data_IF_055815555247
#
_entry.id   IF_055815555247
#
_cell.length_a   1.000
_cell.length_b   1.000
_cell.length_c   1.000
_cell.angle_alpha   90.00
_cell.angle_beta   90.00
_cell.angle_gamma   90.00
#
_symmetry.space_group_name_H-M   'P 1'
#
loop_
_entity.id
_entity.type
_entity.pdbx_description
1 polymer ?
#
# COMPACT_ATOMS: atom_id res chain seq x y z
N UNK A 1 -27.36 13.68 -8.39
CA UNK A 1 -26.22 12.89 -8.74
C UNK A 1 -24.91 13.49 -8.66
N UNK A 2 -24.63 14.86 -8.88
CA UNK A 2 -23.68 15.30 -9.13
C UNK A 2 -22.87 15.47 -7.04
N UNK A 3 -23.68 15.88 -6.72
CA UNK A 3 -23.31 15.96 -4.58
C UNK A 3 -23.10 14.46 -4.00
N UNK A 4 -23.41 13.43 -4.86
CA UNK A 4 -22.89 12.03 -4.37
C UNK A 4 -21.63 11.88 -5.01
N UNK A 5 -21.64 12.31 -6.58
CA UNK A 5 -20.23 12.14 -6.88
C UNK A 5 -19.16 12.70 -6.39
N UNK A 6 -19.57 14.13 -6.08
CA UNK A 6 -18.30 14.57 -5.58
C UNK A 6 -17.64 14.04 -4.20
N UNK A 7 -19.06 13.67 -2.88
CA UNK A 7 -18.39 13.10 -1.90
C UNK A 7 -17.72 11.85 -2.19
N UNK A 8 -17.99 10.95 -3.42
CA UNK A 8 -17.47 9.20 -3.50
C UNK A 8 -16.12 9.94 -3.67
N UNK A 9 -15.86 10.81 -4.86
CA UNK A 9 -14.36 11.77 -5.07
C UNK A 9 -13.55 11.99 -3.62
N UNK A 10 -13.96 12.32 -3.03
CA UNK A 10 -13.84 13.37 -1.62
C UNK A 10 -13.50 11.49 -0.28
N UNK A 11 -14.27 10.61 -0.56
CA UNK A 11 -13.73 9.59 0.22
C UNK A 11 -13.02 8.59 -0.38
N UNK A 12 -12.93 8.66 -2.12
CA UNK A 12 -11.50 7.88 -2.55
C UNK A 12 -10.42 8.73 -2.58
N UNK A 13 -10.05 9.97 -2.67
CA UNK A 13 -9.24 10.85 -2.46
C UNK A 13 -8.58 10.59 -0.81
N UNK A 14 -9.30 10.46 0.17
CA UNK A 14 -8.89 10.53 1.47
C UNK A 14 -8.34 8.75 1.19
N UNK A 15 -8.95 8.04 0.77
CA UNK A 15 -8.46 6.97 1.16
C UNK A 15 -7.55 6.28 0.59
N UNK A 16 -6.91 6.98 -0.44
CA UNK A 16 -5.37 7.32 -1.21
C UNK A 16 -4.07 7.61 -0.48
N UNK A 17 -4.60 9.29 0.27
CA UNK A 17 -4.06 9.62 1.22
C UNK A 17 -3.59 8.62 1.94
N UNK A 18 -4.48 7.91 2.57
CA UNK A 18 -4.19 6.94 3.88
C UNK A 18 -3.10 5.95 3.72
N UNK A 19 -3.65 5.38 2.28
CA UNK A 19 -2.49 4.53 1.52
C UNK A 19 -1.55 4.67 1.34
N UNK A 20 -1.09 5.79 1.12
CA UNK A 20 0.07 6.72 0.53
C UNK A 20 1.02 6.74 2.20
N UNK A 21 0.37 7.28 3.27
CA UNK A 21 0.41 7.09 4.49
C UNK A 21 1.07 5.92 5.01
N UNK A 22 -0.04 4.77 5.05
CA UNK A 22 0.73 4.00 5.65
C UNK A 22 1.27 2.79 5.14
N UNK A 23 2.08 2.85 3.66
CA UNK A 23 2.90 2.25 3.46
C UNK A 23 3.98 3.24 2.57
N UNK A 24 4.83 4.22 3.48
CA UNK A 24 5.90 4.91 2.83
C UNK A 24 6.84 3.69 1.73
N UNK A 25 7.28 4.93 1.42
CA UNK A 25 8.36 4.75 -0.03
C UNK A 25 9.94 5.32 0.86
N UNK A 26 11.29 4.40 0.59
CA UNK A 26 12.52 4.87 0.96
C UNK A 26 12.51 6.32 0.22
N UNK A 27 12.17 5.75 -0.90
CA UNK A 27 12.63 7.49 -2.03
C UNK A 27 11.34 7.97 -2.75
N UNK A 28 11.25 9.21 -2.59
CA UNK A 28 9.62 9.87 -4.06
C UNK A 28 10.74 11.20 -4.44
N UNK A 29 9.77 11.32 -5.36
CA UNK A 29 10.40 12.20 -6.62
C UNK A 29 9.17 12.82 -7.16
N UNK A 30 9.09 14.55 -6.81
CA UNK A 30 7.86 15.02 -7.39
C UNK A 30 7.84 15.36 -8.88
N UNK A 31 6.96 15.14 -9.98
CA UNK A 31 7.64 15.72 -10.87
C UNK A 31 5.75 16.04 -11.81
N UNK A 32 5.63 17.45 -11.54
CA UNK A 32 4.49 18.07 -11.83
C UNK A 32 3.13 17.28 -11.94
N UNK A 33 2.82 17.13 -10.74
CA UNK A 33 1.75 16.85 -9.74
C UNK A 33 1.89 15.14 -9.04
N UNK A 34 3.03 14.38 -9.93
CA UNK A 34 2.76 12.73 -9.76
C UNK A 34 3.74 12.95 -8.82
N UNK A 35 3.65 11.59 -7.83
CA UNK A 35 4.41 11.01 -6.98
C UNK A 35 5.47 9.96 -7.79
N UNK A 36 6.40 10.00 -7.89
CA UNK A 36 7.56 8.41 -8.14
C UNK A 36 7.90 7.99 -6.92
N UNK A 37 7.81 6.65 -6.87
CA UNK A 37 8.04 6.34 -5.46
C UNK A 37 8.47 5.12 -5.75
N UNK A 38 9.98 4.70 -4.80
CA UNK A 38 10.75 3.62 -4.84
C UNK A 38 11.39 3.26 -3.76
N UNK A 39 11.46 1.88 -3.68
CA UNK A 39 11.13 1.48 -2.41
C UNK A 39 12.05 -0.28 -3.23
N UNK A 40 13.49 -0.40 -3.75
CA UNK A 40 13.92 -1.63 -4.22
C UNK A 40 13.07 -2.70 -4.99
N UNK A 41 11.89 -2.19 -5.12
CA UNK A 41 11.17 -2.81 -5.96
C UNK A 41 10.24 -4.26 -5.06
N UNK A 42 10.07 -4.04 -3.95
CA UNK A 42 9.42 -4.91 -3.13
C UNK A 42 8.06 -5.31 -2.93
N UNK A 43 7.43 -3.58 -3.11
CA UNK A 43 5.60 -4.31 -3.69
C UNK A 43 5.67 -2.95 -4.92
N UNK A 44 4.99 -3.22 -5.84
CA UNK A 44 4.07 -2.19 -6.99
C UNK A 44 3.73 -1.11 -5.82
N UNK A 45 2.75 -0.98 -4.42
CA UNK A 45 2.42 0.07 -4.07
C UNK A 45 3.98 1.14 -3.91
N UNK A 46 4.89 0.60 -3.19
CA UNK A 46 5.80 1.36 -2.83
C UNK A 46 6.70 1.70 -4.23
N UNK A 47 6.70 1.20 -5.62
CA UNK A 47 7.57 1.67 -6.45
C UNK A 47 6.81 1.78 -8.00
N UNK A 48 5.72 2.94 -7.65
CA UNK A 48 4.76 3.18 -8.46
C UNK A 48 4.33 4.50 -8.89
N UNK A 49 3.88 5.54 -10.06
CA UNK A 49 3.67 6.84 -10.14
C UNK A 49 2.45 6.46 -9.62
N UNK A 50 2.25 7.68 -8.85
CA UNK A 50 0.53 7.94 -8.58
C UNK A 50 0.14 9.55 -9.12
N UNK A 51 -0.50 9.46 -9.49
CA UNK A 51 -1.43 11.12 -10.02
C UNK A 51 -1.64 11.81 -8.44
N UNK A 52 -1.45 12.74 -8.09
CA UNK A 52 -1.10 13.50 -7.12
C UNK A 52 -1.86 14.57 -6.88
N UNK A 53 -1.36 16.12 -7.66
CA UNK A 53 -2.22 16.99 -8.04
C UNK A 53 -2.44 17.47 -9.42
N UNK A 54 -2.48 18.58 -9.77
CA UNK A 54 -2.77 19.49 -11.32
C UNK A 54 -1.32 19.17 -11.62
N UNK A 55 -1.62 18.56 -13.05
CA UNK A 55 -0.50 18.90 -13.83
C UNK A 55 -0.64 20.20 -14.61
N UNK A 56 1.13 20.23 -15.53
CA UNK A 56 0.57 21.44 -16.79
C UNK A 56 1.01 20.37 -17.82
N UNK A 57 1.54 19.75 -17.68
CA UNK A 57 2.45 18.88 -18.92
C UNK A 57 1.62 17.69 -19.67
N UNK A 58 1.72 17.59 -20.97
CA UNK A 58 1.19 16.42 -21.87
C UNK A 58 1.33 15.43 -20.89
N UNK A 59 0.50 14.25 -20.68
CA UNK A 59 0.77 12.88 -20.73
C UNK A 59 1.74 12.20 -21.00
N UNK A 60 1.65 12.59 -22.43
CA UNK A 60 2.80 11.83 -23.24
C UNK A 60 4.40 11.96 -22.96
N UNK A 61 4.69 13.21 -22.59
CA UNK A 61 5.71 13.08 -21.86
C UNK A 61 5.72 13.06 -20.48
N UNK A 62 4.78 13.03 -19.48
CA UNK A 62 5.53 12.73 -18.34
C UNK A 62 5.17 11.30 -18.33
N UNK A 63 4.49 10.34 -19.14
CA UNK A 63 4.93 8.75 -19.11
C UNK A 63 6.54 8.71 -19.55
N UNK A 64 6.74 9.21 -20.78
CA UNK A 64 8.14 8.92 -21.40
C UNK A 64 9.04 9.31 -19.90
N UNK A 65 8.94 10.74 -19.33
CA UNK A 65 10.14 10.82 -17.92
C UNK A 65 9.93 9.93 -17.14
N UNK A 66 8.60 9.32 -16.48
CA UNK A 66 8.89 8.39 -15.46
C UNK A 66 9.12 7.11 -16.20
N UNK A 67 9.47 6.48 -17.44
CA UNK A 67 9.61 5.43 -17.99
C UNK A 67 11.47 5.31 -18.15
N UNK A 68 11.93 6.40 -18.30
CA UNK A 68 13.28 6.91 -18.62
C UNK A 68 13.86 6.52 -16.87
N UNK A 69 13.00 7.44 -15.72
CA UNK A 69 13.68 7.29 -14.45
C UNK A 69 13.44 5.75 -13.66
N UNK A 70 12.42 4.98 -14.20
CA UNK A 70 12.54 3.66 -13.72
C UNK A 70 13.48 2.53 -14.87
N UNK A 71 13.74 2.97 -16.09
CA UNK A 71 14.50 2.08 -16.38
C UNK A 71 15.74 2.46 -16.24
N UNK A 72 16.39 3.41 -15.97
CA UNK A 72 17.95 3.92 -15.25
C UNK A 72 17.65 3.13 -13.81
N UNK A 73 16.68 2.78 -12.94
CA UNK A 73 16.68 1.98 -11.95
C UNK A 73 16.56 0.06 -12.21
N UNK A 74 16.51 -0.55 -13.66
CA UNK A 74 16.66 -1.42 -13.98
C UNK A 74 15.21 -2.51 -13.96
N UNK A 75 13.92 -1.18 -13.62
CA UNK A 75 12.48 -1.50 -13.58
C UNK A 75 11.70 -0.68 -14.54
N UNK A 76 10.81 -1.57 -14.94
CA UNK A 76 9.39 -0.56 -15.90
C UNK A 76 8.91 -0.08 -15.00
N UNK A 77 8.27 1.40 -15.85
CA UNK A 77 7.22 2.10 -15.03
C UNK A 77 6.12 1.23 -14.82
N UNK A 78 5.55 1.52 -13.36
CA UNK A 78 4.37 1.49 -12.80
C UNK A 78 3.49 2.44 -12.66
N UNK A 79 2.08 2.38 -13.31
CA UNK A 79 1.33 3.61 -12.88
C UNK A 79 0.35 3.04 -11.75
N UNK A 80 -0.14 3.76 -10.43
CA UNK A 80 -1.46 2.95 -9.95
C UNK A 80 -2.33 3.98 -10.61
N UNK A 81 -3.64 2.90 -11.16
CA UNK A 81 -4.74 3.67 -11.37
C UNK A 81 -5.73 3.78 -10.35
N UNK A 82 -6.40 4.86 -10.34
CA UNK A 82 -7.61 4.82 -9.07
C UNK A 82 -8.94 5.60 -9.63
N UNK A 83 -9.78 5.62 -9.25
CA UNK A 83 -11.09 5.57 -10.02
C UNK A 83 -11.39 7.36 -10.11
N UNK A 84 -9.79 8.41 -9.80
CA UNK A 84 -9.50 9.18 -9.48
C UNK A 84 -8.56 9.79 -10.63
N UNK A 85 -8.54 8.93 -11.44
CA UNK A 85 -7.64 9.09 -12.80
C UNK A 85 -8.45 8.59 -14.07
N UNK A 86 -8.48 9.55 -14.84
CA UNK A 86 -9.38 10.21 -16.10
C UNK A 86 -8.90 8.78 -17.17
N UNK A 87 -10.38 8.05 -17.83
CA UNK A 87 -10.35 6.77 -18.18
C UNK A 87 -9.40 6.99 -19.44
N UNK A 88 -8.93 8.36 -20.43
CA UNK A 88 -8.33 8.23 -21.10
C UNK A 88 -6.97 8.62 -20.76
N UNK A 89 -6.67 8.63 -19.72
CA UNK A 89 -4.92 8.44 -19.26
C UNK A 89 -4.85 6.50 -19.37
N UNK A 90 -5.53 5.89 -18.34
CA UNK A 90 -5.55 4.58 -18.93
C UNK A 90 -5.48 4.11 -20.12
N UNK A 91 -6.27 4.45 -20.94
CA UNK A 91 -6.30 4.32 -22.60
C UNK A 91 -4.79 4.48 -23.14
N UNK A 92 -4.47 5.95 -22.92
CA UNK A 92 -2.90 5.85 -23.17
C UNK A 92 -1.97 5.31 -22.82
N UNK A 93 -2.13 4.31 -21.61
CA UNK A 93 -1.18 3.82 -21.13
C UNK A 93 -1.28 2.15 -22.33
N UNK A 94 -2.23 1.70 -22.06
CA UNK A 94 -2.51 0.74 -23.29
C UNK A 94 -2.07 0.89 -24.13
N UNK A 95 -2.51 2.18 -25.19
CA UNK A 95 -1.53 2.03 -26.39
C UNK A 95 -0.75 2.23 -26.16
N UNK A 96 0.26 2.19 -25.08
CA UNK A 96 1.59 2.22 -25.06
C UNK A 96 2.29 1.02 -24.47
N UNK A 97 1.43 -0.05 -24.58
CA UNK A 97 1.53 -1.33 -24.09
C UNK A 97 1.82 -1.66 -23.24
N UNK A 98 1.33 -1.23 -21.80
CA UNK A 98 0.63 -1.14 -20.51
C UNK A 98 -0.45 -2.49 -20.09
N UNK A 99 -0.17 -2.97 -19.03
CA UNK A 99 -1.11 -4.48 -19.30
C UNK A 99 -1.87 -3.68 -17.61
N UNK A 100 -2.69 -3.86 -17.46
CA UNK A 100 -3.74 -3.89 -16.18
C UNK A 100 -3.30 -5.62 -15.04
N UNK A 101 -2.40 -4.81 -13.91
CA UNK A 101 -2.09 -5.95 -13.08
C UNK A 101 -2.75 -5.62 -11.84
N UNK A 102 -2.63 -6.81 -10.85
CA UNK A 102 -3.59 -6.47 -9.38
C UNK A 102 -4.50 -5.63 -9.59
N UNK A 103 -5.44 -5.56 -10.28
CA UNK A 103 -6.60 -5.09 -9.66
C UNK A 103 -7.16 -5.43 -8.25
N UNK A 104 -7.51 -4.65 -7.42
CA UNK A 104 -7.87 -4.38 -5.65
C UNK A 104 -9.02 -3.99 -5.53
N UNK A 105 -9.60 -4.48 -5.45
CA UNK A 105 -11.32 -3.93 -4.34
C UNK A 105 -10.85 -3.14 -2.82
N UNK A 106 -11.17 -1.68 -2.99
CA UNK A 106 -10.94 -1.39 -1.81
C UNK A 106 -12.24 -1.20 -0.58
N UNK A 107 -12.35 -2.04 0.17
CA UNK A 107 -13.82 -1.88 1.03
C UNK A 107 -13.46 -1.10 2.26
N UNK A 108 -14.60 -0.13 2.43
CA UNK A 108 -14.76 0.15 4.02
C UNK A 108 -15.92 -0.38 4.43
N UNK A 109 -15.92 -0.53 5.93
CA UNK A 109 -17.13 -0.55 6.87
C UNK A 109 -16.48 -0.05 7.62
N UNK A 110 -18.36 0.45 8.05
CA UNK A 110 -18.64 1.19 9.63
C UNK A 110 -18.19 0.13 10.96
N UNK A 111 -17.63 0.85 11.63
CA UNK A 111 -17.35 0.13 13.34
C UNK A 111 -18.33 -0.24 14.30
N UNK A 112 -19.52 0.64 13.71
CA UNK A 112 -20.83 0.30 14.55
C UNK A 112 -21.30 -0.43 13.91
N UNK A 113 -21.13 -0.96 12.81
CA UNK A 113 -21.71 -2.01 11.71
C UNK A 113 -21.36 -3.42 11.78
N UNK A 114 -20.03 -3.35 12.45
CA UNK A 114 -19.12 -4.86 12.57
C UNK A 114 -19.64 -5.37 13.97
N UNK A 115 -19.64 -6.39 13.60
CA UNK A 115 -19.66 -7.89 14.58
C UNK A 115 -18.13 -7.70 16.06
N UNK A 116 -18.20 -7.42 16.88
CA UNK A 116 -17.42 -6.90 17.41
C UNK A 116 -16.63 -8.20 18.62
N UNK A 117 -18.30 -9.25 18.70
CA UNK A 117 -18.06 -10.28 19.67
C UNK A 117 -17.02 -11.36 19.32
N UNK A 118 -16.25 -11.47 18.01
CA UNK A 118 -15.56 -12.88 18.12
C UNK A 118 -13.87 -12.71 19.44
N UNK A 119 -13.84 -14.30 19.67
CA UNK A 119 -13.31 -14.52 21.00
C UNK A 119 -11.88 -13.96 20.25
N UNK A 120 -11.64 -12.62 21.45
CA UNK A 120 -9.53 -12.36 20.93
C UNK A 120 -9.19 -13.18 21.98
N UNK A 121 -8.98 -13.95 22.59
CA UNK A 121 -8.38 -14.83 23.35
C UNK A 121 -6.86 -15.35 23.06
N UNK A 122 -6.79 -14.93 22.07
CA UNK A 122 -5.07 -15.60 21.69
C UNK A 122 -4.42 -14.53 20.61
N UNK A 123 -4.79 -13.46 20.60
CA UNK A 123 -4.62 -11.86 20.13
C UNK A 123 -3.46 -11.34 20.91
N UNK A 124 -2.12 -11.19 20.61
CA UNK A 124 -1.49 -10.43 21.52
C UNK A 124 -1.91 -8.93 20.43
N UNK A 125 -1.91 -7.92 21.18
CA UNK A 125 -1.48 -6.71 20.64
C UNK A 125 -0.55 -5.48 21.22
N UNK A 126 -0.08 -4.87 20.41
CA UNK A 126 1.33 -3.92 20.24
C UNK A 126 1.25 -2.68 19.93
N UNK A 127 1.74 -1.24 20.60
CA UNK A 127 1.54 0.23 19.62
C UNK A 127 2.49 0.27 18.86
N UNK A 128 3.57 -1.06 18.64
CA UNK A 128 4.91 -0.86 17.68
C UNK A 128 5.27 -2.02 17.50
N UNK A 129 5.81 -2.28 16.35
CA UNK A 129 5.70 -3.62 15.41
C UNK A 129 7.29 -3.84 15.83
N UNK A 130 7.01 -4.72 16.78
CA UNK A 130 8.26 -5.43 17.02
C UNK A 130 9.36 -6.18 16.13
N UNK A 131 10.41 -6.43 15.51
CA UNK A 131 11.40 -6.78 15.00
C UNK A 131 10.73 -8.37 14.69
N UNK A 132 10.69 -9.21 15.74
CA UNK A 132 10.01 -10.31 15.73
C UNK A 132 8.99 -10.85 15.08
N UNK A 133 8.13 -9.50 14.61
CA UNK A 133 6.73 -9.29 14.15
C UNK A 133 6.90 -9.66 12.82
N UNK A 134 8.00 -8.51 12.19
CA UNK A 134 8.93 -8.14 11.10
C UNK A 134 9.27 -9.59 10.25
N UNK A 135 10.16 -9.97 10.96
CA UNK A 135 10.64 -11.86 11.15
C UNK A 135 9.91 -12.52 10.52
N UNK A 136 8.49 -12.68 11.48
CA UNK A 136 8.03 -13.62 11.43
C UNK A 136 6.96 -13.68 9.81
N UNK A 137 6.59 -12.34 9.72
CA UNK A 137 5.69 -12.10 9.13
C UNK A 137 6.48 -12.62 7.41
N UNK A 138 7.52 -12.27 7.49
CA UNK A 138 8.76 -12.43 6.52
C UNK A 138 8.75 -14.02 6.10
N UNK A 139 8.78 -15.00 7.22
CA UNK A 139 8.62 -16.22 7.39
C UNK A 139 7.45 -16.74 6.82
N UNK A 140 5.97 -16.00 7.25
CA UNK A 140 4.59 -16.38 6.64
C UNK A 140 4.59 -16.43 5.28
N UNK A 141 5.38 -15.14 4.63
CA UNK A 141 5.03 -14.99 2.83
C UNK A 141 6.10 -15.47 2.69
N UNK A 142 7.13 -16.50 3.04
CA UNK A 142 8.08 -17.18 2.24
C UNK A 142 9.31 -16.18 1.91
N UNK A 143 9.41 -14.78 2.06
CA UNK A 143 10.02 -14.23 1.62
C UNK A 143 11.52 -14.64 1.69
N UNK A 144 12.43 -14.82 1.04
CA UNK A 144 13.81 -15.11 0.48
C UNK A 144 14.72 -14.44 -0.48
N UNK A 145 14.11 -13.19 -0.73
CA UNK A 145 15.07 -12.36 -0.93
C UNK A 145 15.82 -11.18 0.13
N UNK A 146 17.16 -11.27 0.40
CA UNK A 146 18.15 -10.97 1.18
C UNK A 146 18.22 -9.52 1.49
N UNK A 147 17.70 -8.62 0.19
CA UNK A 147 17.83 -7.06 0.28
C UNK A 147 16.54 -6.74 0.51
N UNK A 148 15.54 -7.77 0.56
CA UNK A 148 13.87 -6.97 0.53
C UNK A 148 14.22 -7.30 2.50
N UNK A 149 14.51 -8.30 2.82
CA UNK A 149 14.73 -8.70 4.30
C UNK A 149 15.54 -7.78 5.39
N UNK A 150 16.71 -7.01 4.70
CA UNK A 150 17.33 -6.12 5.57
C UNK A 150 16.94 -4.59 5.05
N UNK A 151 16.33 -4.86 3.90
CA UNK A 151 15.26 -3.04 4.15
C UNK A 151 13.89 -2.75 4.46
N UNK A 152 13.34 -3.50 4.33
CA UNK A 152 11.67 -3.40 4.59
C UNK A 152 11.39 -3.30 6.06
N UNK A 153 12.30 -3.66 6.86
CA UNK A 153 12.36 -3.37 8.23
C UNK A 153 12.21 -1.81 8.57
N UNK A 154 13.00 -0.83 8.00
CA UNK A 154 12.81 0.41 8.06
C UNK A 154 11.64 0.78 7.22
N UNK A 155 10.85 0.64 6.52
CA UNK A 155 9.61 1.31 5.84
C UNK A 155 8.39 0.64 6.83
N UNK A 156 8.42 -0.37 7.64
CA UNK A 156 7.81 -0.25 8.74
C UNK A 156 7.94 0.95 10.18
N UNK A 157 9.13 1.09 10.17
CA UNK A 157 9.36 1.85 11.26
C UNK A 157 9.80 3.39 10.40
N UNK A 158 9.37 3.49 9.05
CA UNK A 158 8.93 4.65 8.62
C UNK A 158 7.14 5.49 8.25
N UNK A 159 6.54 4.29 8.61
CA UNK A 159 4.90 4.63 9.12
C UNK A 159 5.17 5.77 10.01
N UNK A 160 4.64 6.83 9.89
CA UNK A 160 4.27 8.47 9.99
C UNK A 160 3.11 8.25 11.08
N UNK A 161 2.43 7.05 11.01
CA UNK A 161 0.70 7.26 11.71
C UNK A 161 1.21 6.00 13.06
N UNK A 162 0.12 6.11 14.01
CA UNK A 162 -0.17 4.94 14.75
C UNK A 162 -0.38 4.12 14.21
N UNK A 163 0.01 3.00 14.76
CA UNK A 163 -0.01 1.29 14.54
C UNK A 163 -0.56 0.47 15.66
N UNK A 164 -0.97 -0.32 15.27
CA UNK A 164 -1.84 -1.20 16.36
C UNK A 164 -1.04 -3.11 15.66
N UNK A 165 -0.18 -3.55 15.78
CA UNK A 165 0.06 -4.49 15.59
C UNK A 165 -0.56 -6.19 16.47
N UNK A 166 -0.75 -6.52 15.55
CA UNK A 166 -1.27 -8.13 15.90
C UNK A 166 -0.44 -8.98 15.61
N UNK A 167 -0.95 -10.08 16.47
CA UNK A 167 -0.28 -11.19 16.21
C UNK A 167 -0.57 -12.51 17.15
N UNK A 168 -0.59 -13.89 16.90
CA UNK A 168 -1.30 -14.98 17.25
C UNK A 168 -0.14 -16.14 17.38
N UNK A 169 -0.04 -15.85 18.52
CA UNK A 169 1.16 -16.97 19.48
C UNK A 169 0.49 -18.71 19.22
N UNK A 170 1.62 -19.49 18.93
CA UNK A 170 1.59 -20.61 19.13
C UNK A 170 2.95 -21.89 19.49
N UNK A 171 3.38 -22.12 20.74
CA UNK A 171 4.35 -22.78 20.98
C UNK A 171 5.43 -21.79 21.12
N UNK A 172 5.29 -20.50 21.47
CA UNK A 172 6.61 -19.69 21.08
C UNK A 172 6.67 -19.27 19.73
N UNK A 173 6.20 -18.99 18.76
CA UNK A 173 5.97 -18.51 17.61
C UNK A 173 4.84 -18.48 17.01
N UNK A 174 5.45 -17.18 16.22
CA UNK A 174 3.92 -15.79 15.68
C UNK A 174 3.60 -17.06 15.21
N UNK A 175 2.22 -17.32 14.72
CA UNK A 175 1.76 -18.01 13.42
C UNK A 175 0.71 -17.29 12.37
N UNK A 176 0.42 -16.13 12.92
CA UNK A 176 -0.52 -15.20 12.26
C UNK A 176 -0.37 -14.00 12.91
N UNK A 177 -0.63 -12.61 11.80
CA UNK A 177 0.11 -11.42 11.99
C UNK A 177 -1.08 -10.90 11.19
N UNK A 178 -1.15 -9.32 11.67
CA UNK A 178 -2.16 -8.40 11.50
C UNK A 178 -1.43 -6.73 11.85
N UNK A 179 -1.91 -5.78 10.94
CA UNK A 179 -1.45 -4.76 11.02
C UNK A 179 -2.50 -3.51 10.42
N UNK A 180 -2.63 -2.91 11.74
CA UNK A 180 -4.06 -1.94 11.98
C UNK A 180 -2.74 -0.80 11.57
N UNK A 181 -3.44 0.21 11.06
CA UNK A 181 -2.94 1.67 11.14
C UNK A 181 -3.94 3.24 10.87
N UNK A 182 -3.72 3.82 11.93
CA UNK A 182 -4.63 4.62 12.41
C UNK A 182 -4.59 6.09 11.51
N UNK A 183 -4.97 6.54 10.94
CA UNK A 183 -5.13 7.82 9.94
C UNK A 183 -6.37 8.08 10.20
N UNK A 184 -6.36 9.77 10.70
CA UNK A 184 -7.68 10.39 10.91
C UNK A 184 -8.76 9.65 11.60
N UNK A 185 -10.07 9.44 10.90
CA UNK A 185 -10.93 8.61 11.63
C UNK A 185 -11.52 7.30 11.10
N UNK A 186 -10.16 6.71 10.24
CA UNK A 186 -10.29 4.94 9.72
C UNK A 186 -8.81 4.03 10.20
N UNK A 187 -9.04 3.15 10.46
CA UNK A 187 -8.36 2.51 10.75
C UNK A 187 -8.19 1.16 9.18
N UNK A 188 -6.48 1.81 8.77
CA UNK A 188 -6.75 0.55 7.53
C UNK A 188 -5.54 -0.69 7.81
N UNK A 189 -6.20 -1.74 7.20
CA UNK A 189 -5.77 -3.16 7.68
C UNK A 189 -4.97 -3.88 6.49
N UNK A 190 -3.49 -4.29 7.60
CA UNK A 190 -2.62 -4.87 6.56
C UNK A 190 -1.50 -5.76 6.88
N UNK A 191 -1.00 -6.46 6.07
CA UNK A 191 -0.09 -7.72 6.40
C UNK A 191 -1.01 -8.54 7.33
N UNK A 192 -2.02 -8.86 6.99
CA UNK A 192 -2.88 -9.80 7.40
C UNK A 192 -2.14 -11.21 6.83
N UNK A 193 -1.19 -12.39 7.47
CA UNK A 193 -0.97 -13.55 7.32
C UNK A 193 -1.31 -15.01 8.14
N UNK A 194 -1.88 -15.67 7.86
CA UNK A 194 -1.63 -17.06 8.55
C UNK A 194 -1.03 -18.28 8.18
N UNK A 195 -0.86 -18.91 8.64
CA UNK A 195 0.29 -20.21 8.22
C UNK A 195 -0.49 -21.13 7.93
N UNK A 196 -0.12 -21.55 6.80
CA UNK A 196 -0.86 -22.22 5.97
C UNK A 196 -1.69 -22.80 6.67
N UNK A 197 -0.94 -24.01 7.49
CA UNK A 197 -1.40 -25.27 8.52
C UNK A 197 -2.79 -24.83 9.83
N UNK A 198 -3.25 -23.46 9.54
CA UNK A 198 -4.20 -22.45 10.92
C UNK A 198 -5.01 -22.11 9.57
N UNK A 199 -5.14 -21.83 8.46
CA UNK A 199 -6.10 -21.41 7.83
C UNK A 199 -7.47 -22.28 7.70
#
# INVERSE_FOLDING_TARGET
AERIFFIMEKNIKKIEDMSLNAWPSHKVELYDGWILRFSYFYTHRTNSVEQFGNSTLPWREKVAYCENVYKRLGSPAIFKISPLVSPDFDYTLENRGYEIQHVTEVMTLHLNDADLTAPFSSVTITDEIPDIWITSLFDLKRMTNPIHRSVVPSMYRAIPKETICASVWKNGKIIATGLGILDRDYIGIYAIHVKEEYR
#
